data_IF_640663295128
#
_entry.id   IF_640663295128
#
_cell.length_a   1.000
_cell.length_b   1.000
_cell.length_c   1.000
_cell.angle_alpha   90.00
_cell.angle_beta   90.00
_cell.angle_gamma   90.00
#
_symmetry.space_group_name_H-M   'P 1'
#
loop_
_entity.id
_entity.type
_entity.pdbx_description
1 polymer ?
#
# COMPACT_ATOMS: atom_id res chain seq x y z
N UNK A 1 13.58 -1.91 8.77
CA UNK A 1 12.01 -2.24 10.07
C UNK A 1 12.91 -2.07 11.41
N UNK A 2 13.58 -1.60 11.72
CA UNK A 2 13.67 -1.38 13.01
C UNK A 2 13.14 -0.24 13.60
N UNK A 3 12.29 0.64 12.85
CA UNK A 3 11.63 1.69 13.17
C UNK A 3 9.84 1.27 13.18
N UNK A 4 9.23 0.47 12.85
CA UNK A 4 7.84 0.06 12.75
C UNK A 4 7.08 -0.37 14.02
N UNK A 5 6.39 -0.18 14.56
CA UNK A 5 5.59 -0.57 15.36
C UNK A 5 4.86 -1.78 14.96
N UNK A 6 5.04 -2.92 16.03
CA UNK A 6 4.98 -4.02 15.49
C UNK A 6 3.19 -4.60 15.04
N UNK A 7 2.52 -3.80 15.71
CA UNK A 7 0.96 -4.01 15.00
C UNK A 7 0.95 -3.41 13.60
N UNK A 8 1.97 -2.45 13.01
CA UNK A 8 1.84 -1.90 12.03
C UNK A 8 2.89 -3.07 10.84
N UNK A 9 3.45 -3.50 11.19
CA UNK A 9 4.34 -4.56 10.53
C UNK A 9 3.74 -5.67 9.80
N UNK A 10 2.69 -6.19 11.24
CA UNK A 10 2.03 -7.66 10.95
C UNK A 10 1.41 -7.34 9.05
N UNK A 11 0.72 -5.90 8.85
CA UNK A 11 0.34 -5.89 7.90
C UNK A 11 1.36 -6.03 6.74
N UNK A 12 1.91 -5.52 7.13
CA UNK A 12 3.32 -5.27 5.39
C UNK A 12 3.79 -7.43 5.34
N UNK A 13 3.76 -7.56 3.93
CA UNK A 13 3.93 -8.38 3.55
C UNK A 13 4.35 -8.51 2.29
N UNK A 14 5.82 -9.62 2.12
CA UNK A 14 6.34 -9.49 0.75
C UNK A 14 5.16 -10.21 -0.32
N UNK A 15 5.41 -9.70 -1.38
CA UNK A 15 4.55 -9.89 -3.03
C UNK A 15 4.43 -11.28 -3.03
N UNK A 16 5.66 -12.01 -3.03
CA UNK A 16 5.47 -13.43 -2.96
C UNK A 16 4.85 -14.47 -2.40
N UNK A 17 4.51 -13.82 -0.85
CA UNK A 17 3.70 -14.33 0.33
C UNK A 17 1.87 -14.60 -0.09
N UNK A 18 2.09 -13.49 -0.83
CA UNK A 18 0.43 -13.06 -1.03
C UNK A 18 -0.76 -14.10 -1.63
N UNK A 19 0.35 -14.92 -2.56
CA UNK A 19 -0.16 -16.42 -3.28
C UNK A 19 -0.91 -17.65 -1.63
N UNK A 20 0.23 -17.64 -1.10
CA UNK A 20 0.51 -18.81 0.01
C UNK A 20 -0.26 -18.33 1.14
N UNK A 21 -1.11 -17.28 1.26
CA UNK A 21 -1.92 -16.51 1.98
C UNK A 21 -3.17 -16.92 2.26
N UNK A 22 -3.73 -17.61 2.89
CA UNK A 22 -5.41 -17.93 2.94
C UNK A 22 -5.98 -16.65 3.62
N UNK A 23 -5.91 -15.72 2.94
CA UNK A 23 -7.07 -14.41 3.06
C UNK A 23 -8.18 -15.03 2.86
N UNK A 24 -9.23 -13.87 3.13
CA UNK A 24 -11.04 -14.31 2.97
C UNK A 24 -11.06 -14.40 1.85
N UNK A 25 -12.02 -14.96 1.76
CA UNK A 25 -13.00 -15.11 0.73
C UNK A 25 -13.65 -13.94 0.18
N UNK A 26 -13.64 -13.19 -0.75
CA UNK A 26 -13.72 -11.68 -1.30
C UNK A 26 -12.54 -10.24 -1.05
N UNK A 27 -10.90 -10.71 -0.93
CA UNK A 27 -10.34 -9.76 -1.31
C UNK A 27 -10.60 -8.56 -2.13
N UNK A 28 -10.48 -7.70 -1.91
CA UNK A 28 -10.45 -5.70 -2.79
C UNK A 28 -9.27 -6.05 -3.03
N UNK A 29 -8.51 -5.56 -3.77
CA UNK A 29 -7.33 -5.35 -4.20
C UNK A 29 -7.27 -3.76 -4.60
N UNK A 30 -6.47 -2.91 -4.54
CA UNK A 30 -6.04 -1.92 -4.89
C UNK A 30 -4.45 -2.24 -5.06
N UNK A 31 -3.94 -0.89 -5.77
CA UNK A 31 -2.40 -0.03 -5.72
C UNK A 31 -2.61 1.45 -5.75
N UNK A 32 -1.19 1.82 -5.33
CA UNK A 32 -0.82 3.46 -5.62
C UNK A 32 0.58 3.40 -4.80
N UNK A 33 1.11 4.79 -5.27
CA UNK A 33 1.94 5.43 -4.88
C UNK A 33 1.88 5.69 -3.43
N UNK A 34 0.79 6.06 -3.17
CA UNK A 34 0.10 6.79 -1.75
C UNK A 34 1.47 7.92 -1.32
N UNK A 35 1.95 8.60 -1.65
CA UNK A 35 3.17 9.52 -1.64
C UNK A 35 3.19 10.63 -0.51
N UNK A 36 2.01 11.40 -0.31
CA UNK A 36 1.94 12.48 0.77
C UNK A 36 -0.20 11.59 0.86
N UNK A 37 -0.14 11.37 2.39
CA UNK A 37 -1.64 11.17 2.39
C UNK A 37 -2.78 12.43 2.41
N UNK A 38 -3.64 12.34 2.00
CA UNK A 38 -4.64 12.99 2.28
C UNK A 38 -6.31 12.45 2.23
N UNK A 39 -7.19 13.43 2.69
CA UNK A 39 -8.49 13.10 2.82
C UNK A 39 -9.02 11.96 1.57
N UNK A 40 -8.57 12.37 0.29
CA UNK A 40 -9.07 11.65 -0.98
C UNK A 40 -8.50 10.18 -0.86
N UNK A 41 -7.03 9.89 -0.46
CA UNK A 41 -6.44 8.75 -0.63
C UNK A 41 -7.16 7.88 0.94
N UNK A 42 -7.25 8.70 1.73
CA UNK A 42 -7.95 7.68 3.23
C UNK A 42 -9.76 7.30 3.00
N UNK A 43 -10.26 8.47 1.91
CA UNK A 43 -11.67 8.36 1.44
C UNK A 43 -12.22 7.17 0.84
N UNK A 44 -10.90 7.09 -0.55
CA UNK A 44 -10.88 6.29 -1.09
C UNK A 44 -10.39 4.52 -0.71
N UNK A 45 -9.69 4.35 0.53
CA UNK A 45 -9.19 2.83 0.92
C UNK A 45 -10.81 3.05 1.92
N UNK A 46 -10.95 3.68 2.56
CA UNK A 46 -12.26 3.13 3.28
C UNK A 46 -13.36 2.41 1.97
N UNK A 47 -13.61 3.25 1.09
CA UNK A 47 -14.99 3.08 0.00
C UNK A 47 -14.19 1.60 -0.35
N UNK A 48 -13.12 0.99 -0.61
CA UNK A 48 -12.72 0.42 -1.41
C UNK A 48 -12.34 -0.97 -0.07
N UNK A 49 -12.31 -0.56 1.46
CA UNK A 49 -12.23 -2.05 2.21
C UNK A 49 -13.79 -2.18 2.45
N UNK A 50 -15.25 -1.25 2.33
CA UNK A 50 -16.42 -1.79 2.08
C UNK A 50 -16.90 -2.51 1.28
N UNK A 51 -15.73 -2.84 0.12
CA UNK A 51 -16.59 -3.66 -1.22
C UNK A 51 -16.47 -5.84 -0.69
N UNK A 52 -15.66 -5.56 0.24
CA UNK A 52 -15.49 -6.82 0.62
C UNK A 52 -14.78 -7.01 2.09
N UNK A 53 -14.32 -8.12 1.91
CA UNK A 53 -13.88 -9.09 3.44
C UNK A 53 -12.64 -8.27 4.07
N UNK A 54 -11.56 -8.11 3.13
CA UNK A 54 -10.41 -7.67 2.92
C UNK A 54 -9.90 -6.86 2.45
N UNK A 55 -8.91 -5.45 1.96
CA UNK A 55 -8.58 -4.97 1.52
C UNK A 55 -6.79 -4.99 1.47
N UNK A 56 -5.98 -5.51 -0.03
CA UNK A 56 -4.62 -5.73 0.23
C UNK A 56 -4.83 -4.57 -0.81
N UNK A 57 -3.53 -3.34 -0.39
CA UNK A 57 -2.95 -2.83 -0.77
C UNK A 57 -1.91 -2.54 -1.40
N UNK A 58 -1.38 -2.96 -2.52
CA UNK A 58 0.09 -2.98 -3.01
C UNK A 58 0.77 -1.47 -3.66
N UNK A 59 2.16 -1.12 -3.22
CA UNK A 59 2.62 0.06 -3.12
C UNK A 59 3.42 0.07 -3.96
N UNK A 60 3.63 0.75 -4.82
CA UNK A 60 4.28 0.80 -6.11
C UNK A 60 5.46 1.47 -5.53
N UNK A 61 6.65 0.71 -6.02
CA UNK A 61 8.18 0.56 -5.72
C UNK A 61 8.85 1.71 -6.40
N UNK A 62 9.53 2.15 -6.00
CA UNK A 62 10.38 4.03 -6.12
C UNK A 62 10.72 4.35 -7.61
N UNK A 63 11.06 3.05 -8.34
CA UNK A 63 11.59 2.66 -9.60
C UNK A 63 9.79 2.82 -10.22
N UNK A 64 8.61 1.73 -10.15
CA UNK A 64 7.97 2.40 -10.67
C UNK A 64 6.99 3.23 -10.33
N UNK A 65 7.14 4.37 -9.47
CA UNK A 65 6.40 5.40 -8.93
C UNK A 65 7.53 6.78 -9.68
N UNK A 66 8.70 6.37 -10.13
CA UNK A 66 9.65 7.75 -10.35
C UNK A 66 9.17 7.39 -12.32
N UNK A 67 8.83 6.15 -13.00
CA UNK A 67 8.05 5.71 -14.37
C UNK A 67 7.26 6.35 -14.49
N UNK A 68 6.11 7.07 -13.55
CA UNK A 68 4.44 7.39 -14.03
C UNK A 68 5.00 8.92 -13.98
N UNK A 69 5.98 9.88 -14.32
CA UNK A 69 6.75 10.67 -15.05
C UNK A 69 5.73 11.69 -13.84
N UNK A 70 5.33 11.95 -12.45
CA UNK A 70 4.96 12.55 -12.00
C UNK A 70 6.37 13.44 -11.27
N UNK A 71 6.87 14.38 -12.29
CA UNK A 71 8.45 14.65 -11.94
C UNK A 71 9.60 14.10 -11.47
N UNK A 72 11.11 14.53 -11.55
CA UNK A 72 11.95 14.09 -10.56
C UNK A 72 12.32 13.79 -9.55
N UNK A 73 11.55 14.86 -8.32
CA UNK A 73 11.63 15.15 -6.87
C UNK A 73 10.91 13.89 -6.37
N UNK A 74 9.69 13.00 -7.42
CA UNK A 74 9.24 11.90 -6.56
C UNK A 74 9.31 10.99 -6.79
N UNK A 75 8.79 9.80 -6.13
CA UNK A 75 8.20 10.35 -4.97
C UNK A 75 8.86 10.52 -3.67
N UNK A 76 8.32 11.76 -2.88
CA UNK A 76 9.21 12.37 -1.69
C UNK A 76 9.47 11.35 -0.91
N UNK A 77 8.83 10.73 -0.42
CA UNK A 77 9.16 9.39 0.78
C UNK A 77 9.51 7.88 0.17
N UNK A 78 10.37 7.32 0.42
CA UNK A 78 10.81 5.98 -0.24
C UNK A 78 9.70 5.14 0.25
N UNK A 79 9.82 3.76 -0.86
CA UNK A 79 8.74 3.07 -0.43
C UNK A 79 8.25 2.11 0.86
N UNK A 80 9.26 2.05 1.20
CA UNK A 80 9.14 1.35 3.12
C UNK A 80 8.34 2.43 3.50
N UNK A 81 8.57 3.59 3.80
CA UNK A 81 7.90 4.78 4.62
C UNK A 81 6.19 5.22 3.93
N UNK A 82 6.32 4.58 2.73
CA UNK A 82 4.74 4.40 1.69
C UNK A 82 4.16 3.09 2.70
N UNK A 83 4.43 2.15 2.71
CA UNK A 83 3.95 0.86 3.19
C UNK A 83 3.55 0.60 4.77
N UNK A 84 3.55 2.21 5.37
CA UNK A 84 2.84 2.09 6.56
C UNK A 84 0.81 3.41 6.10
N UNK A 85 -0.10 2.83 5.65
CA UNK A 85 -0.77 3.85 4.90
C UNK A 85 -2.17 3.25 5.81
#
# INVERSE_FOLDING_TARGET
MADIPYALSRKILPAADIAACPGPRLLVFTNGVFDVLHRGHVAYLLEARALGAALLVAVNSDASARMQGKGPDRPLNRELDRLIV
#
